data_IF_160009811706
#
_entry.id   IF_160009811706
#
_cell.length_a   1.000
_cell.length_b   1.000
_cell.length_c   1.000
_cell.angle_alpha   90.00
_cell.angle_beta   90.00
_cell.angle_gamma   90.00
#
_symmetry.space_group_name_H-M   'P 1'
#
loop_
_entity.id
_entity.type
_entity.pdbx_description
1 polymer ?
#
# COMPACT_ATOMS: atom_id res chain seq x y z
N UNK A 1 -12.63 -27.02 -15.55
CA UNK A 1 -13.88 -25.93 -14.76
C UNK A 1 -12.97 -25.05 -14.20
N UNK A 2 -11.61 -25.43 -13.42
CA UNK A 2 -10.34 -23.67 -13.05
C UNK A 2 -10.63 -22.97 -14.10
N UNK A 3 -10.73 -23.59 -15.08
CA UNK A 3 -10.24 -22.33 -16.03
C UNK A 3 -11.64 -21.25 -16.44
N UNK A 4 -13.16 -21.20 -16.02
CA UNK A 4 -13.62 -20.15 -16.70
C UNK A 4 -13.99 -19.17 -15.07
N UNK A 5 -13.56 -19.76 -14.29
CA UNK A 5 -14.07 -19.23 -13.16
C UNK A 5 -12.91 -18.18 -12.74
N UNK A 6 -11.42 -18.24 -13.58
CA UNK A 6 -10.30 -17.69 -13.77
C UNK A 6 -10.99 -16.61 -14.60
N UNK A 7 -11.71 -16.97 -15.78
CA UNK A 7 -12.09 -16.02 -16.37
C UNK A 7 -12.99 -14.32 -16.10
N UNK A 8 -13.78 -15.10 -15.01
CA UNK A 8 -15.02 -13.74 -14.05
C UNK A 8 -14.02 -12.94 -13.28
N UNK A 9 -13.04 -14.13 -13.14
CA UNK A 9 -12.07 -13.02 -11.63
C UNK A 9 -11.47 -11.96 -12.93
N UNK A 10 -10.74 -12.64 -13.59
CA UNK A 10 -10.15 -11.59 -14.61
C UNK A 10 -10.94 -10.46 -14.90
N UNK A 11 -11.90 -10.96 -15.23
CA UNK A 11 -12.99 -10.16 -16.26
C UNK A 11 -13.56 -8.86 -15.36
N UNK A 12 -13.70 -9.17 -14.05
CA UNK A 12 -13.95 -7.96 -12.80
C UNK A 12 -12.68 -7.25 -12.65
N UNK A 13 -11.92 -7.89 -12.65
CA UNK A 13 -10.27 -7.26 -11.85
C UNK A 13 -9.85 -6.41 -13.41
N UNK A 14 -9.97 -6.86 -14.31
CA UNK A 14 -10.36 -6.19 -15.72
C UNK A 14 -11.37 -4.85 -15.99
N UNK A 15 -12.25 -5.16 -15.72
CA UNK A 15 -13.28 -4.62 -15.40
C UNK A 15 -13.12 -3.24 -14.41
N UNK A 16 -12.83 -3.50 -13.23
CA UNK A 16 -11.95 -2.23 -12.30
C UNK A 16 -10.78 -2.11 -12.54
N UNK A 17 -9.87 -2.68 -13.00
CA UNK A 17 -8.60 -1.95 -13.97
C UNK A 17 -8.71 -1.42 -15.19
N UNK A 18 -9.20 -1.59 -15.80
CA UNK A 18 -10.16 -0.69 -17.21
C UNK A 18 -10.38 0.48 -17.16
N UNK A 19 -11.71 0.71 -15.85
CA UNK A 19 -12.08 1.32 -15.47
C UNK A 19 -11.40 2.49 -14.79
N UNK A 20 -10.53 2.03 -14.06
CA UNK A 20 -9.48 2.91 -13.47
C UNK A 20 -8.44 3.05 -14.12
N UNK A 21 -7.74 2.32 -14.70
CA UNK A 21 -6.96 2.65 -15.81
C UNK A 21 -7.15 3.17 -16.97
N UNK A 22 -7.30 4.47 -16.89
CA UNK A 22 -7.87 5.66 -17.81
C UNK A 22 -6.97 5.78 -19.28
N UNK A 23 -7.26 4.94 -20.47
CA UNK A 23 -7.32 4.31 -21.54
C UNK A 23 -7.13 6.02 -22.19
N UNK A 24 -7.64 7.21 -21.89
CA UNK A 24 -7.58 8.63 -22.60
C UNK A 24 -6.66 8.96 -21.63
N UNK A 25 -5.47 9.30 -22.53
CA UNK A 25 -4.50 10.44 -22.24
C UNK A 25 -5.26 11.57 -21.92
N UNK A 26 -4.68 12.81 -21.23
CA UNK A 26 -4.74 14.18 -20.92
C UNK A 26 -5.92 14.89 -20.46
N UNK A 27 -5.37 15.34 -19.26
CA UNK A 27 -6.62 16.35 -18.51
C UNK A 27 -8.03 15.94 -18.19
N UNK A 28 -8.06 15.90 -17.00
CA UNK A 28 -9.15 15.93 -16.11
C UNK A 28 -9.32 15.84 -14.58
N UNK A 29 -9.91 16.46 -13.93
CA UNK A 29 -10.25 16.43 -12.63
C UNK A 29 -11.64 14.71 -11.92
N UNK A 30 -11.55 13.97 -13.02
CA UNK A 30 -13.03 12.95 -12.86
C UNK A 30 -12.35 11.84 -11.98
N UNK A 31 -11.40 11.44 -11.34
CA UNK A 31 -11.17 10.75 -10.42
C UNK A 31 -11.37 11.60 -9.19
N UNK A 32 -11.99 13.00 -8.90
CA UNK A 32 -12.00 13.38 -7.56
C UNK A 32 -13.27 13.63 -7.45
N UNK A 33 -14.63 12.98 -8.67
CA UNK A 33 -15.77 12.94 -8.50
C UNK A 33 -15.97 11.49 -7.86
N UNK A 34 -15.18 10.23 -8.54
CA UNK A 34 -15.46 8.35 -8.28
C UNK A 34 -15.14 8.12 -7.41
N UNK A 35 -13.81 8.40 -6.78
CA UNK A 35 -13.24 8.50 -5.36
C UNK A 35 -14.06 9.43 -4.11
N UNK A 36 -15.66 9.49 -4.10
CA UNK A 36 -15.98 10.55 -3.33
C UNK A 36 -15.22 10.60 -2.27
N UNK A 37 -14.20 11.85 -2.36
CA UNK A 37 -13.79 12.02 -0.56
C UNK A 37 -14.92 12.24 0.13
N UNK A 38 -15.27 10.98 1.38
CA UNK A 38 -16.10 11.51 2.58
C UNK A 38 -14.94 12.39 3.09
N UNK A 39 -13.74 12.93 2.72
CA UNK A 39 -14.12 14.99 2.95
C UNK A 39 -14.90 15.92 2.92
N UNK A 40 -16.42 15.38 3.42
CA UNK A 40 -17.33 16.26 3.48
C UNK A 40 -17.54 16.84 5.20
N UNK A 41 -16.78 16.14 5.65
CA UNK A 41 -16.00 17.00 7.04
C UNK A 41 -14.99 16.17 7.66
N UNK A 42 -13.81 16.67 8.05
CA UNK A 42 -12.83 16.12 8.60
C UNK A 42 -11.51 16.90 8.56
N UNK A 43 -11.17 17.89 9.76
CA UNK A 43 -9.67 17.66 9.63
C UNK A 43 -8.43 16.86 9.43
N UNK A 44 -8.73 15.71 9.06
CA UNK A 44 -7.90 14.44 9.05
C UNK A 44 -7.12 14.52 7.78
N UNK A 45 -5.88 14.21 7.90
CA UNK A 45 -4.87 14.14 7.21
C UNK A 45 -5.01 13.20 5.98
N UNK A 46 -4.81 13.34 4.59
CA UNK A 46 -5.01 12.66 3.32
C UNK A 46 -4.25 11.83 3.94
N UNK A 47 -3.08 10.88 4.75
CA UNK A 47 -2.21 9.95 4.78
C UNK A 47 -3.41 8.82 5.26
N UNK A 48 -3.98 9.40 6.71
CA UNK A 48 -5.20 8.30 7.55
C UNK A 48 -6.27 8.54 7.41
N UNK A 49 -6.70 8.96 5.93
CA UNK A 49 -7.91 9.30 5.46
C UNK A 49 -8.40 7.73 4.30
N UNK A 50 -8.90 6.80 4.92
CA UNK A 50 -9.22 5.35 4.72
C UNK A 50 -9.78 5.57 2.86
N UNK A 51 -9.76 4.96 1.72
CA UNK A 51 -10.00 4.27 0.59
C UNK A 51 -11.03 3.62 1.09
N UNK A 52 -12.52 3.49 0.67
CA UNK A 52 -13.64 2.93 0.36
C UNK A 52 -13.86 2.47 -1.02
N UNK A 53 -13.69 0.62 -0.87
CA UNK A 53 -14.56 -0.12 -2.06
C UNK A 53 -15.62 -0.59 -1.95
N UNK A 54 -16.63 -0.67 -2.55
CA UNK A 54 -17.84 -0.92 -2.61
C UNK A 54 -17.93 -2.65 -3.03
N UNK A 55 -18.11 -3.81 -2.92
CA UNK A 55 -18.30 -4.95 -3.87
C UNK A 55 -19.23 -6.28 -3.62
N UNK A 56 -19.58 -7.28 -3.70
CA UNK A 56 -20.51 -7.94 -3.10
C UNK A 56 -20.26 -9.61 -3.10
N UNK A 57 -20.82 -10.50 -2.78
CA UNK A 57 -20.07 -12.04 -3.41
C UNK A 57 -20.59 -12.28 -4.46
N UNK A 58 -20.31 -12.48 -5.56
CA UNK A 58 -21.20 -13.68 -6.71
C UNK A 58 -21.09 -14.97 -5.96
N UNK A 59 -21.98 -16.01 -6.86
CA UNK A 59 -21.96 -17.32 -6.55
C UNK A 59 -21.19 -18.17 -7.38
N UNK A 60 -20.43 -17.70 -7.80
CA UNK A 60 -19.02 -18.39 -8.57
C UNK A 60 -18.21 -17.54 -7.25
N UNK A 61 -18.10 -17.03 -6.36
CA UNK A 61 -17.02 -16.25 -5.28
C UNK A 61 -17.44 -17.28 -3.78
N UNK A 62 -18.63 -17.99 -4.25
CA UNK A 62 -19.05 -19.09 -2.78
C UNK A 62 -18.52 -20.09 -2.67
N UNK A 63 -18.07 -20.88 -1.91
CA UNK A 63 -17.71 -22.07 -1.40
C UNK A 63 -18.78 -22.94 -1.51
N UNK A 64 -18.32 -24.41 -0.88
CA UNK A 64 -19.18 -25.24 -0.81
C UNK A 64 -20.51 -25.04 0.56
N UNK A 65 -20.11 -24.09 1.22
CA UNK A 65 -21.40 -23.58 2.54
C UNK A 65 -22.11 -22.35 2.21
N UNK A 66 -21.67 -22.54 0.42
CA UNK A 66 -22.93 -21.21 0.48
C UNK A 66 -22.44 -19.60 1.03
N UNK A 67 -21.21 -19.53 1.47
CA UNK A 67 -20.43 -18.33 1.63
C UNK A 67 -19.25 -18.00 1.02
N UNK A 68 -18.79 -16.94 1.15
CA UNK A 68 -18.03 -16.07 0.47
C UNK A 68 -16.90 -17.49 0.73
N UNK A 69 -15.81 -17.71 0.08
CA UNK A 69 -14.91 -18.67 0.11
C UNK A 69 -13.75 -17.51 0.71
N UNK A 70 -12.82 -18.19 1.63
CA UNK A 70 -11.78 -17.62 2.46
C UNK A 70 -10.74 -17.29 1.31
N UNK A 71 -10.67 -17.97 0.12
CA UNK A 71 -9.21 -17.38 -0.96
C UNK A 71 -9.58 -16.34 -1.75
N UNK A 72 -10.98 -15.96 -1.90
CA UNK A 72 -11.49 -14.92 -2.54
C UNK A 72 -11.16 -13.30 -2.07
N UNK A 73 -11.23 -13.49 -0.32
CA UNK A 73 -10.63 -12.36 0.10
C UNK A 73 -9.54 -11.80 -0.24
N UNK A 74 -8.76 -12.38 -0.57
CA UNK A 74 -7.54 -11.88 -1.44
C UNK A 74 -7.50 -11.38 -2.61
N UNK A 75 -8.29 -11.79 -3.71
CA UNK A 75 -8.76 -10.74 -4.25
C UNK A 75 -9.25 -9.07 -4.39
N UNK A 76 -10.34 -9.50 -3.44
CA UNK A 76 -11.04 -8.31 -2.78
C UNK A 76 -10.11 -7.65 -2.36
N UNK A 77 -9.09 -7.77 -1.48
CA UNK A 77 -7.80 -7.07 -0.88
C UNK A 77 -6.90 -6.22 -1.71
N UNK A 78 -6.66 -7.24 -2.86
CA UNK A 78 -5.85 -6.97 -4.12
C UNK A 78 -6.24 -4.99 -4.57
N UNK A 79 -8.19 -5.75 -4.97
CA UNK A 79 -8.34 -4.24 -5.33
C UNK A 79 -9.04 -2.95 -4.57
N UNK A 80 -8.92 -2.92 -3.01
CA UNK A 80 -9.21 -2.30 -2.65
C UNK A 80 -7.52 -1.89 -2.25
N UNK A 81 -6.85 -2.41 -1.26
CA UNK A 81 -5.36 -1.85 -1.40
C UNK A 81 -4.45 -1.04 -2.58
N UNK A 82 -4.81 -1.81 -3.74
CA UNK A 82 -3.89 -0.85 -4.99
C UNK A 82 -4.43 0.08 -5.11
N UNK A 83 -5.97 0.20 -4.70
CA UNK A 83 -6.56 1.81 -4.53
C UNK A 83 -6.04 2.71 -3.91
N UNK A 84 -5.43 2.37 -2.50
CA UNK A 84 -4.84 3.49 -1.60
C UNK A 84 -3.50 3.43 -1.72
N UNK A 85 -2.34 2.35 -2.51
CA UNK A 85 -1.14 2.33 -2.38
C UNK A 85 -1.08 3.43 -3.97
N UNK A 86 -1.70 2.98 -4.63
CA UNK A 86 -1.75 3.83 -5.73
C UNK A 86 -1.66 5.43 -5.51
N UNK A 87 -2.63 5.69 -5.11
CA UNK A 87 -2.80 7.17 -4.66
C UNK A 87 -1.92 7.71 -3.98
N UNK A 88 -1.39 6.48 -2.50
CA UNK A 88 0.01 7.25 -1.63
C UNK A 88 1.17 7.38 -2.75
N UNK A 89 1.37 6.40 -2.85
CA UNK A 89 2.76 5.79 -3.60
C UNK A 89 2.87 6.99 -4.69
N UNK A 90 2.32 6.75 -5.85
CA UNK A 90 2.79 6.97 -7.38
C UNK A 90 2.95 8.23 -7.72
N UNK A 91 2.75 9.97 -6.77
CA UNK A 91 3.47 10.86 -6.65
C UNK A 91 4.87 10.99 -6.52
N UNK A 92 5.27 10.29 -5.04
CA UNK A 92 6.58 10.03 -4.74
C UNK A 92 7.62 9.21 -5.36
N UNK A 93 7.30 8.35 -6.14
CA UNK A 93 7.38 7.05 -6.93
C UNK A 93 8.49 7.63 -7.50
N UNK A 94 7.10 8.78 -8.58
CA UNK A 94 8.00 9.30 -10.25
C UNK A 94 9.20 10.28 -9.38
N UNK A 95 8.80 10.89 -8.47
CA UNK A 95 9.91 11.77 -7.94
C UNK A 95 11.28 10.73 -7.40
N UNK A 96 11.27 9.97 -6.70
CA UNK A 96 12.19 8.93 -6.37
C UNK A 96 13.00 8.11 -7.53
N UNK A 97 12.10 8.22 -8.34
CA UNK A 97 12.79 7.36 -9.75
C UNK A 97 13.62 8.05 -9.88
N UNK A 98 12.96 9.61 -10.63
CA UNK A 98 13.91 10.61 -11.35
C UNK A 98 15.31 10.93 -10.78
N UNK A 99 15.27 11.31 -9.23
CA UNK A 99 16.38 11.25 -8.45
C UNK A 99 17.33 9.93 -8.58
N UNK A 100 16.97 9.02 -8.42
CA UNK A 100 17.91 7.83 -8.23
C UNK A 100 18.04 7.31 -9.66
N UNK A 101 17.35 7.99 -10.95
CA UNK A 101 18.30 7.99 -12.23
C UNK A 101 19.39 9.14 -12.66
N UNK A 102 19.30 9.73 -11.87
CA UNK A 102 20.27 10.80 -11.78
C UNK A 102 21.29 10.22 -11.41
N UNK A 103 21.34 9.89 -10.73
CA UNK A 103 22.58 9.28 -9.69
C UNK A 103 23.31 7.89 -10.52
N UNK A 104 24.64 8.37 -10.46
CA UNK A 104 25.50 7.65 -11.67
C UNK A 104 26.99 7.57 -11.53
N UNK A 105 27.65 6.32 -11.30
CA UNK A 105 28.82 5.77 -10.47
C UNK A 105 29.63 6.35 -10.74
N UNK A 106 30.66 6.21 -10.62
CA UNK A 106 32.04 6.45 -11.03
C UNK A 106 32.54 5.90 -12.58
N UNK A 107 31.70 4.83 -13.05
CA UNK A 107 32.22 4.26 -14.45
C UNK A 107 30.68 4.96 -15.44
N UNK A 108 29.75 6.62 -15.49
CA UNK A 108 29.39 6.80 -16.06
C UNK A 108 27.98 5.75 -16.63
N UNK A 109 27.59 4.67 -15.94
CA UNK A 109 26.78 4.24 -15.64
C UNK A 109 25.41 4.11 -14.28
N UNK A 110 24.08 4.32 -14.52
CA UNK A 110 23.49 4.43 -13.80
C UNK A 110 23.69 3.76 -12.30
N UNK A 111 23.85 3.87 -11.29
CA UNK A 111 23.95 3.62 -9.99
C UNK A 111 22.86 2.43 -9.47
N UNK A 112 21.37 2.91 -9.86
CA UNK A 112 20.73 2.33 -9.02
C UNK A 112 19.70 1.68 -10.67
N UNK A 113 20.48 0.65 -11.20
CA UNK A 113 19.50 0.42 -12.48
C UNK A 113 18.18 -0.48 -12.18
N UNK A 114 17.19 -0.17 -12.71
CA UNK A 114 16.32 -1.34 -12.84
C UNK A 114 14.84 -0.53 -12.61
N UNK A 115 13.50 -0.51 -12.74
CA UNK A 115 12.20 0.01 -12.15
C UNK A 115 11.70 0.35 -10.97
N UNK A 116 11.21 0.90 -10.96
CA UNK A 116 10.79 1.27 -9.60
C UNK A 116 9.38 0.44 -9.33
N UNK A 117 9.27 -0.76 -8.36
CA UNK A 117 8.00 -1.11 -7.87
C UNK A 117 7.56 -1.16 -6.45
N UNK A 118 6.50 -1.26 -6.34
CA UNK A 118 6.13 -1.65 -4.53
C UNK A 118 5.60 -2.89 -4.83
N UNK A 119 6.15 -4.18 -4.07
CA UNK A 119 5.92 -5.25 -4.20
C UNK A 119 5.15 -5.36 -2.54
N UNK A 120 4.72 -6.57 -2.93
CA UNK A 120 3.62 -7.27 -1.52
C UNK A 120 4.49 -8.42 -0.87
N UNK A 121 5.37 -7.88 0.49
CA UNK A 121 5.58 -9.17 0.75
C UNK A 121 4.82 -10.15 1.97
N UNK A 122 4.04 -9.97 2.46
CA UNK A 122 3.26 -10.51 3.12
C UNK A 122 1.61 -9.83 2.97
N UNK A 123 0.65 -10.80 3.37
CA UNK A 123 -0.57 -10.71 3.73
C UNK A 123 -1.35 -11.71 4.50
N UNK A 124 -2.20 -11.47 5.44
CA UNK A 124 -2.94 -11.86 6.07
C UNK A 124 -4.48 -11.42 6.63
N UNK A 125 -5.22 -12.58 6.65
CA UNK A 125 -6.75 -12.01 7.00
C UNK A 125 -7.21 -12.82 8.20
N UNK A 126 -8.10 -12.45 8.72
CA UNK A 126 -8.68 -13.06 9.64
C UNK A 126 -10.41 -12.28 9.65
N UNK A 127 -10.89 -13.84 9.22
CA UNK A 127 -12.48 -13.83 8.95
C UNK A 127 -13.32 -13.83 10.47
N UNK A 128 -14.43 -13.39 10.65
CA UNK A 128 -14.97 -12.25 11.34
C UNK A 128 -16.53 -13.24 11.42
N UNK A 129 -17.21 -12.80 10.38
CA UNK A 129 -18.85 -13.30 10.08
C UNK A 129 -18.67 -13.59 8.47
N UNK A 130 -19.46 -14.32 8.81
CA UNK A 130 -19.47 -14.79 7.15
C UNK A 130 -20.27 -14.07 6.13
N UNK A 131 -20.06 -14.29 4.93
CA UNK A 131 -20.95 -12.85 3.92
C UNK A 131 -21.81 -13.93 2.69
N UNK A 132 -22.29 -13.88 3.03
CA UNK A 132 -23.94 -14.53 1.88
C UNK A 132 -24.13 -13.87 0.55
N UNK A 133 -24.27 -15.07 -0.32
CA UNK A 133 -24.04 -14.93 -1.91
C UNK A 133 -24.85 -13.24 -2.08
N UNK A 134 -24.79 -12.55 -2.82
CA UNK A 134 -25.22 -11.21 -3.51
C UNK A 134 -25.27 -9.97 -1.96
N UNK A 135 -24.69 -10.25 -0.91
CA UNK A 135 -24.41 -9.48 -0.03
C UNK A 135 -23.70 -8.36 -0.55
N UNK A 136 -23.81 -6.70 -0.22
CA UNK A 136 -23.29 -5.76 -0.11
C UNK A 136 -22.28 -5.76 0.91
N UNK A 137 -20.85 -5.48 0.71
CA UNK A 137 -20.12 -5.17 1.35
C UNK A 137 -18.54 -4.06 1.16
N UNK A 138 -18.63 -3.53 2.12
CA UNK A 138 -17.45 -1.82 1.71
C UNK A 138 -16.02 -2.90 2.38
N UNK A 139 -15.26 -2.47 1.34
CA UNK A 139 -14.14 -2.91 1.85
C UNK A 139 -12.56 -1.48 2.21
N UNK A 140 -12.35 -0.92 3.78
CA UNK A 140 -11.94 0.03 3.86
C UNK A 140 -10.55 0.32 4.48
N UNK A 141 -9.72 0.41 3.38
CA UNK A 141 -8.50 0.41 3.34
C UNK A 141 -7.32 1.61 4.01
N UNK A 142 -6.94 1.75 4.58
CA UNK A 142 -6.19 2.69 5.58
C UNK A 142 -4.70 2.42 5.98
N UNK A 143 -3.73 3.72 5.53
CA UNK A 143 -2.65 2.90 6.12
C UNK A 143 -2.52 3.01 7.61
N UNK A 144 -1.77 1.91 8.09
CA UNK A 144 -1.09 1.46 9.50
C UNK A 144 -0.41 2.76 10.23
N UNK A 145 0.89 2.17 9.08
CA UNK A 145 2.33 2.75 9.51
C UNK A 145 3.20 2.58 8.62
N UNK A 146 4.68 2.65 9.23
CA UNK A 146 5.67 2.43 7.92
C UNK A 146 6.66 2.44 9.24
N UNK A 147 7.91 1.63 9.03
CA UNK A 147 9.22 1.69 9.24
C UNK A 147 10.00 2.09 7.81
N UNK A 148 11.11 1.36 8.50
CA UNK A 148 12.19 2.04 7.67
C UNK A 148 12.23 1.12 6.05
N UNK A 149 11.85 -0.75 5.93
CA UNK A 149 11.36 -1.15 5.01
C UNK A 149 10.17 -1.43 4.16
N UNK A 150 9.44 -0.96 5.25
CA UNK A 150 7.70 -1.77 4.87
C UNK A 150 6.69 -1.01 5.17
N UNK A 151 5.81 -1.00 4.76
CA UNK A 151 4.69 -0.32 4.33
C UNK A 151 3.23 -0.74 5.17
N UNK A 152 2.83 -0.68 5.51
CA UNK A 152 1.32 -1.48 6.45
C UNK A 152 0.09 -0.98 6.05
N UNK A 153 -0.43 -1.68 5.30
CA UNK A 153 -1.88 -1.42 4.75
C UNK A 153 -3.16 -2.02 6.06
N UNK A 154 -3.95 -1.55 6.54
CA UNK A 154 -4.96 -2.25 7.15
C UNK A 154 -6.17 -2.38 6.09
N UNK A 155 -6.83 -3.49 6.13
CA UNK A 155 -8.13 -3.20 5.21
C UNK A 155 -9.58 -3.74 6.14
N UNK A 156 -10.35 -3.26 6.31
CA UNK A 156 -11.72 -3.62 7.02
C UNK A 156 -12.74 -3.88 6.01
N UNK A 157 -13.08 -5.19 6.56
CA UNK A 157 -14.75 -5.73 5.54
C UNK A 157 -15.70 -5.36 5.96
N UNK A 158 -16.61 -4.33 5.71
CA UNK A 158 -17.65 -4.06 6.98
C UNK A 158 -19.14 -4.32 6.04
N UNK A 159 -19.86 -4.88 6.75
CA UNK A 159 -21.32 -4.89 6.26
C UNK A 159 -21.67 -3.34 6.97
N UNK A 160 -22.61 -2.85 5.53
CA UNK A 160 -23.42 -1.82 5.86
C UNK A 160 -24.37 -1.66 6.87
N UNK A 161 -24.75 -0.55 7.61
CA UNK A 161 -25.56 -0.50 8.26
C UNK A 161 -26.65 -0.91 7.85
N UNK A 162 -27.69 -1.58 8.76
CA UNK A 162 -28.66 -2.44 8.64
C UNK A 162 -30.26 -1.67 8.98
N UNK A 163 -29.69 -0.81 10.09
CA UNK A 163 -30.99 0.19 10.52
C UNK A 163 -29.69 1.65 11.14
N UNK A 164 -30.13 2.63 10.45
CA UNK A 164 -29.40 3.42 11.06
C UNK A 164 -29.68 4.22 12.39
N UNK A 165 -27.91 4.03 12.83
CA UNK A 165 -27.42 4.32 13.90
C UNK A 165 -27.04 2.56 14.88
N UNK A 166 -26.58 1.77 13.90
CA UNK A 166 -26.16 0.39 14.48
C UNK A 166 -25.09 0.51 14.23
N UNK A 167 -24.10 1.23 13.51
CA UNK A 167 -22.81 1.27 13.29
C UNK A 167 -22.43 -0.17 12.22
N UNK A 168 -21.27 -0.02 11.45
CA UNK A 168 -21.52 -1.01 10.50
C UNK A 168 -20.40 -2.31 11.05
N UNK A 169 -20.75 -3.17 10.84
CA UNK A 169 -20.14 -4.84 11.80
C UNK A 169 -18.82 -5.05 10.99
N UNK A 170 -17.76 -5.25 11.35
CA UNK A 170 -16.83 -5.96 10.91
C UNK A 170 -17.23 -7.61 10.09
N UNK A 171 -16.41 -7.83 9.13
CA UNK A 171 -16.79 -9.47 8.75
C UNK A 171 -15.12 -9.89 8.62
N UNK A 172 -14.33 -8.97 8.03
CA UNK A 172 -12.91 -9.40 8.14
C UNK A 172 -12.08 -8.73 8.01
N UNK A 173 -10.76 -8.90 8.66
CA UNK A 173 -9.36 -7.92 8.75
C UNK A 173 -8.26 -8.50 8.15
N UNK A 174 -7.92 -7.40 7.10
CA UNK A 174 -6.74 -7.51 6.09
C UNK A 174 -5.62 -7.26 6.38
N UNK A 175 -4.62 -7.30 6.52
CA UNK A 175 -3.23 -6.46 6.98
C UNK A 175 -2.15 -7.17 5.59
N UNK A 176 -1.70 -5.51 5.09
CA UNK A 176 -0.73 -5.80 3.91
C UNK A 176 0.50 -5.58 4.03
N UNK A 177 1.42 -6.16 3.96
CA UNK A 177 2.81 -5.50 4.05
C UNK A 177 3.32 -5.20 2.98
N UNK A 178 4.19 -3.94 2.53
CA UNK A 178 4.61 -3.80 1.09
C UNK A 178 6.18 -3.06 1.44
N UNK A 179 6.74 -3.51 0.41
CA UNK A 179 7.72 -3.05 -0.27
C UNK A 179 8.10 -2.24 -1.37
N UNK A 180 8.70 -0.94 -1.35
CA UNK A 180 9.19 -0.43 -2.41
C UNK A 180 10.64 -0.42 -2.47
N UNK A 181 10.87 -1.20 -4.32
CA UNK A 181 11.85 -1.59 -4.75
C UNK A 181 12.37 -0.46 -5.99
N UNK A 182 13.96 0.07 -6.21
CA UNK A 182 14.22 0.11 -7.46
C UNK A 182 15.54 -0.81 -8.09
N UNK A 183 14.90 -1.58 -8.71
CA UNK A 183 15.57 -2.93 -8.90
C UNK A 183 16.19 -3.55 -7.55
N UNK A 184 17.15 -4.16 -7.07
CA UNK A 184 17.43 -4.50 -6.06
C UNK A 184 18.01 -3.73 -5.13
N UNK A 185 17.46 -1.93 -5.25
CA UNK A 185 17.42 -1.19 -3.81
C UNK A 185 16.28 -1.39 -3.59
N UNK A 186 15.81 -1.03 -2.06
CA UNK A 186 15.03 -1.03 -1.12
C UNK A 186 15.03 0.30 -0.79
N UNK A 187 14.07 1.36 -0.90
CA UNK A 187 13.66 2.10 -1.04
C UNK A 187 12.77 2.53 0.40
N UNK A 188 12.82 3.18 1.56
CA UNK A 188 12.41 3.89 2.66
C UNK A 188 10.88 4.12 2.42
N UNK A 189 9.94 3.68 2.57
CA UNK A 189 8.69 4.25 2.56
C UNK A 189 8.41 5.98 2.93
N UNK A 190 9.59 6.55 3.87
CA UNK A 190 8.99 7.76 4.64
C UNK A 190 9.75 8.64 3.45
N UNK A 191 10.43 8.21 2.50
CA UNK A 191 11.10 9.23 1.77
C UNK A 191 10.47 9.12 0.32
N UNK A 192 9.60 8.12 -0.23
CA UNK A 192 8.55 8.55 -1.43
C UNK A 192 7.38 9.32 -0.44
N UNK A 193 7.25 8.87 1.12
CA UNK A 193 5.75 10.01 1.58
C UNK A 193 6.54 11.59 1.61
N UNK A 194 7.86 11.60 2.26
CA UNK A 194 8.01 12.74 1.92
C UNK A 194 8.05 13.19 0.38
N UNK A 195 8.74 12.52 -0.51
CA UNK A 195 8.32 13.18 -1.86
C UNK A 195 6.97 13.15 -2.41
N UNK A 196 5.87 12.85 -1.91
CA UNK A 196 4.95 12.88 -2.52
C UNK A 196 3.80 14.24 -1.81
N UNK A 197 4.76 14.89 -0.61
CA UNK A 197 4.17 15.67 -0.25
C UNK A 197 3.23 15.56 1.17
N UNK A 198 3.62 13.97 1.84
CA UNK A 198 2.54 13.56 2.05
C UNK A 198 2.98 13.89 3.79
N UNK A 199 4.26 13.80 4.18
CA UNK A 199 4.64 13.77 5.34
C UNK A 199 5.96 15.18 5.37
N UNK A 200 6.07 16.38 6.32
CA UNK A 200 6.82 17.47 6.22
C UNK A 200 7.96 16.53 6.48
N UNK A 201 8.99 17.42 6.18
CA UNK A 201 10.84 17.62 6.51
C UNK A 201 10.87 17.35 8.27
N UNK A 202 11.23 16.31 8.11
CA UNK A 202 11.89 16.01 10.01
C UNK A 202 12.49 17.25 10.68
N UNK A 203 12.15 18.02 11.61
CA UNK A 203 12.72 19.71 12.38
C UNK A 203 13.99 18.79 12.64
N UNK A 204 14.80 19.85 12.02
CA UNK A 204 16.33 20.04 12.65
C UNK A 204 16.49 20.07 14.38
N UNK A 205 16.67 19.33 14.51
CA UNK A 205 16.42 19.41 16.12
C UNK A 205 16.43 17.89 17.07
N UNK A 206 15.36 17.20 16.07
CA UNK A 206 14.71 15.77 16.79
C UNK A 206 16.08 14.35 16.27
N UNK A 207 17.03 14.74 16.42
CA UNK A 207 18.49 13.82 16.80
C UNK A 207 17.51 12.85 17.54
N UNK A 208 16.71 11.70 16.72
CA UNK A 208 16.88 10.23 17.74
C UNK A 208 18.71 9.71 17.55
N UNK A 209 19.80 10.04 18.91
CA UNK A 209 20.61 9.81 18.85
C UNK A 209 21.63 8.55 17.68
N UNK A 210 22.05 9.57 16.59
CA UNK A 210 22.64 8.87 15.46
C UNK A 210 24.20 8.99 16.06
N UNK A 211 24.84 8.54 17.06
CA UNK A 211 26.54 8.69 17.46
C UNK A 211 27.28 8.53 15.59
N UNK A 212 27.84 9.19 14.98
CA UNK A 212 28.93 9.69 14.10
C UNK A 212 30.08 8.68 15.19
N UNK A 213 30.61 7.99 14.11
CA UNK A 213 31.64 7.63 14.27
C UNK A 213 32.13 7.02 12.85
N UNK A 214 32.77 7.88 12.44
CA UNK A 214 33.84 7.86 11.17
C UNK A 214 34.59 6.06 11.34
N UNK A 215 34.57 5.74 10.30
CA UNK A 215 35.71 4.66 9.63
C UNK A 215 36.62 3.76 10.88
N UNK A 216 36.11 2.70 10.76
CA UNK A 216 36.84 1.42 11.11
C UNK A 216 36.54 0.45 11.14
N UNK A 217 37.40 -1.14 9.99
CA UNK A 217 37.04 -2.05 9.99
C UNK A 217 36.19 -2.54 10.93
N UNK A 218 35.52 -3.94 10.31
CA UNK A 218 34.35 -4.73 10.76
C UNK A 218 34.69 -5.59 12.47
N UNK A 219 34.25 -6.09 13.17
CA UNK A 219 33.38 -7.37 13.10
C UNK A 219 31.93 -6.95 13.38
N UNK A 220 31.43 -8.59 12.82
CA UNK A 220 29.67 -9.11 13.28
C UNK A 220 29.68 -8.69 14.67
N UNK A 221 28.56 -8.59 15.16
CA UNK A 221 27.83 -8.76 16.24
C UNK A 221 26.26 -8.59 15.68
N UNK A 222 25.60 -10.03 15.73
CA UNK A 222 24.22 -10.17 15.10
C UNK A 222 23.16 -9.97 16.28
N UNK A 223 22.13 -8.73 15.99
CA UNK A 223 20.92 -8.90 16.02
C UNK A 223 20.40 -9.71 14.91
N UNK A 224 19.94 -10.64 14.80
CA UNK A 224 19.55 -11.73 13.50
C UNK A 224 18.01 -11.07 13.88
N UNK A 225 18.05 -9.96 12.45
CA UNK A 225 16.26 -10.11 11.75
C UNK A 225 16.68 -11.25 10.71
N UNK A 226 16.09 -12.35 10.36
CA UNK A 226 16.44 -13.73 9.46
C UNK A 226 16.65 -12.93 8.07
N UNK A 227 17.95 -12.75 7.51
CA UNK A 227 18.10 -12.28 6.23
C UNK A 227 17.25 -13.20 5.18
N UNK A 228 17.03 -14.12 5.47
CA UNK A 228 16.02 -15.12 4.68
C UNK A 228 14.78 -14.69 4.78
N UNK A 229 14.06 -13.38 4.09
CA UNK A 229 12.94 -13.07 3.46
C UNK A 229 13.20 -12.65 2.24
N UNK A 230 13.24 -13.96 1.56
CA UNK A 230 13.35 -13.94 0.18
C UNK A 230 11.37 -13.49 0.28
N UNK A 231 11.17 -12.37 -0.77
CA UNK A 231 9.76 -12.09 -0.82
C UNK A 231 9.45 -13.17 -1.61
N UNK A 232 8.07 -13.45 -1.07
CA UNK A 232 7.71 -14.83 -1.48
C UNK A 232 7.45 -14.25 -2.89
N UNK A 233 7.84 -15.31 -4.30
CA UNK A 233 7.64 -14.60 -5.37
C UNK A 233 6.17 -15.83 -5.21
N UNK A 234 5.15 -14.65 -4.85
CA UNK A 234 3.44 -15.09 -5.15
C UNK A 234 3.44 -16.10 -6.17
N UNK A 235 3.53 -17.75 -5.47
CA UNK A 235 3.23 -19.04 -6.69
C UNK A 235 1.92 -18.80 -6.96
N UNK A 236 1.90 -18.55 -8.51
CA UNK A 236 1.17 -19.36 -9.52
C UNK A 236 -0.14 -19.31 -9.29
N UNK A 237 -0.75 -18.34 -8.39
CA UNK A 237 -2.36 -17.96 -8.57
C UNK A 237 -2.33 -16.41 -8.54
N UNK A 238 -2.85 -16.06 -9.06
CA UNK A 238 -3.17 -14.07 -9.63
C UNK A 238 -1.67 -14.10 -10.49
N UNK A 239 -2.42 -13.78 -11.57
CA UNK A 239 -1.20 -13.50 -12.59
C UNK A 239 -0.35 -12.39 -12.33
N UNK A 240 0.55 -12.74 -11.88
CA UNK A 240 1.62 -11.64 -10.99
C UNK A 240 1.86 -10.85 -12.32
N UNK A 241 1.73 -10.92 -13.42
CA UNK A 241 2.14 -10.13 -14.23
C UNK A 241 1.53 -9.04 -14.57
N UNK A 242 -0.05 -9.22 -14.46
CA UNK A 242 -0.89 -7.97 -13.93
C UNK A 242 -0.93 -6.52 -13.32
N UNK A 243 -0.77 -7.18 -11.59
CA UNK A 243 -0.87 -6.54 -11.08
C UNK A 243 0.64 -5.60 -10.47
N UNK A 244 1.34 -6.24 -11.29
CA UNK A 244 2.94 -5.75 -11.52
C UNK A 244 3.03 -5.07 -12.87
N UNK A 245 2.30 -5.32 -13.45
CA UNK A 245 1.64 -4.58 -15.01
C UNK A 245 0.66 -3.15 -14.32
N UNK A 246 -0.31 -3.04 -13.45
CA UNK A 246 -1.09 -1.93 -13.33
C UNK A 246 0.14 -1.07 -12.21
N UNK A 247 0.75 -1.64 -11.37
CA UNK A 247 1.83 -0.44 -10.58
C UNK A 247 3.03 -0.17 -11.79
N UNK A 248 3.25 -0.93 -12.98
CA UNK A 248 4.12 -0.33 -13.76
C UNK A 248 3.64 0.72 -14.32
N UNK A 249 2.01 0.65 -14.82
CA UNK A 249 1.49 1.06 -15.73
C UNK A 249 1.84 2.68 -16.09
N UNK A 250 2.25 3.19 -14.36
CA UNK A 250 2.72 4.87 -14.39
C UNK A 250 3.79 4.59 -15.51
N UNK A 251 4.64 3.77 -15.88
CA UNK A 251 5.42 3.93 -16.66
C UNK A 251 5.00 4.60 -18.23
N UNK A 252 3.99 4.65 -18.22
CA UNK A 252 3.38 5.37 -19.78
C UNK A 252 3.03 7.27 -19.54
N UNK A 253 4.64 7.99 -19.71
CA UNK A 253 4.61 9.14 -19.96
C UNK A 253 5.77 10.31 -19.12
N UNK A 254 6.87 10.42 -19.46
CA UNK A 254 7.70 11.70 -18.75
C UNK A 254 7.02 12.57 -18.47
N UNK A 255 6.48 12.64 -17.02
CA UNK A 255 5.64 14.24 -16.38
C UNK A 255 7.25 15.04 -16.55
N UNK A 256 6.98 16.17 -17.04
CA UNK A 256 8.23 16.64 -16.50
C UNK A 256 7.97 17.47 -15.44
N UNK A 257 9.72 17.97 -15.37
CA UNK A 257 9.61 18.00 -13.72
C UNK A 257 8.85 18.91 -12.75
N UNK A 258 8.91 20.27 -13.45
CA UNK A 258 6.98 20.96 -13.46
C UNK A 258 5.71 20.43 -12.80
N UNK A 259 5.64 19.59 -13.95
CA UNK A 259 4.45 19.10 -13.08
C UNK A 259 4.51 18.19 -12.03
N UNK A 260 5.09 17.50 -11.67
CA UNK A 260 5.80 16.70 -10.58
C UNK A 260 5.58 17.86 -9.37
N UNK A 261 6.48 18.73 -9.12
CA UNK A 261 6.52 19.77 -8.19
C UNK A 261 5.02 20.48 -8.14
N UNK A 262 4.45 20.66 -9.12
CA UNK A 262 3.15 21.61 -9.05
C UNK A 262 2.43 20.23 -8.50
N UNK A 263 2.46 18.76 -8.38
CA UNK A 263 1.53 17.60 -7.76
C UNK A 263 2.20 17.74 -6.61
N UNK A 264 3.48 17.75 -5.84
CA UNK A 264 3.91 18.05 -4.91
C UNK A 264 3.62 19.21 -4.19
N UNK A 265 2.92 20.30 -4.51
CA UNK A 265 2.92 21.75 -3.94
C UNK A 265 1.17 21.40 -3.55
N UNK A 266 0.49 20.54 -4.98
CA UNK A 266 -0.64 20.47 -4.34
C UNK A 266 -1.15 19.53 -3.73
N UNK A 267 -0.17 18.47 -3.64
CA UNK A 267 -0.44 18.08 -2.47
C UNK A 267 -0.09 17.88 -0.88
N UNK A 268 0.62 19.24 -0.95
CA UNK A 268 1.34 19.85 0.38
C UNK A 268 -0.18 20.63 0.93
N UNK A 269 -0.98 21.46 0.10
CA UNK A 269 -2.14 22.41 -0.01
C UNK A 269 -3.35 21.30 0.32
N UNK A 270 -3.22 19.77 0.71
CA UNK A 270 -4.47 19.01 0.72
C UNK A 270 -4.84 19.15 1.97
N UNK A 271 -3.76 19.42 3.00
CA UNK A 271 -3.76 19.50 4.46
C UNK A 271 -3.05 20.61 5.21
N UNK A 272 -3.58 21.01 6.25
CA UNK A 272 -2.99 22.27 6.81
C UNK A 272 -1.77 21.51 7.72
N UNK A 273 -0.71 22.62 7.84
CA UNK A 273 0.72 22.11 8.15
C UNK A 273 1.05 22.60 9.52
N UNK A 274 0.29 23.52 10.08
CA UNK A 274 0.18 23.85 11.41
C UNK A 274 -1.09 23.13 11.79
N UNK A 275 -1.88 22.22 11.61
CA UNK A 275 -2.66 21.73 12.66
C UNK A 275 -2.14 19.75 12.24
N UNK A 276 -1.47 19.61 11.25
CA UNK A 276 -0.54 18.23 11.23
C UNK A 276 0.94 18.59 11.13
N UNK A 277 1.49 18.90 12.41
CA UNK A 277 3.19 18.58 12.72
C UNK A 277 3.75 17.64 12.21
N UNK A 278 5.24 17.57 12.06
CA UNK A 278 5.62 16.34 12.03
C UNK A 278 5.34 15.55 13.22
N UNK A 279 5.41 16.02 14.73
CA UNK A 279 5.32 15.37 15.37
C UNK A 279 3.76 14.55 15.97
N UNK A 280 2.96 15.33 15.16
CA UNK A 280 1.78 14.53 14.92
C UNK A 280 1.04 13.21 13.67
N UNK A 281 2.02 13.58 13.12
CA UNK A 281 2.49 12.65 12.05
C UNK A 281 3.07 11.22 12.74
N UNK A 282 4.22 11.49 13.07
CA UNK A 282 4.72 10.61 13.74
C UNK A 282 4.04 10.00 14.54
N UNK A 283 3.54 10.81 15.49
CA UNK A 283 2.55 9.70 16.53
C UNK A 283 1.64 9.12 16.06
N UNK A 284 0.67 9.16 14.93
CA UNK A 284 0.02 8.60 14.24
C UNK A 284 0.39 7.39 13.53
N UNK A 285 1.88 7.50 12.86
CA UNK A 285 2.56 7.18 12.78
C UNK A 285 2.89 5.68 13.71
N UNK A 286 3.45 5.73 14.68
CA UNK A 286 3.62 4.60 15.91
C UNK A 286 2.77 3.97 16.68
N UNK A 287 1.78 4.95 16.36
CA UNK A 287 0.62 4.19 16.95
C UNK A 287 -0.41 3.17 15.73
N UNK A 288 -0.41 3.28 14.98
CA UNK A 288 -0.99 2.42 13.82
C UNK A 288 0.05 1.64 13.25
N UNK A 289 1.94 1.11 13.67
CA UNK A 289 2.52 0.47 13.73
C UNK A 289 2.86 -0.53 15.10
N UNK A 290 2.18 -0.05 16.63
CA UNK A 290 2.04 -0.75 17.67
C UNK A 290 0.39 -1.72 17.09
N UNK A 291 -0.16 -1.11 16.32
CA UNK A 291 -1.57 -1.78 16.22
C UNK A 291 -1.10 -3.03 15.68
N UNK A 292 0.02 -3.07 14.51
CA UNK A 292 0.13 -4.24 13.61
C UNK A 292 1.72 -4.97 14.18
N UNK A 293 2.04 -4.65 15.12
CA UNK A 293 3.25 -5.07 15.68
C UNK A 293 2.86 -6.58 16.36
N UNK A 294 1.84 -6.57 16.66
CA UNK A 294 1.50 -7.83 17.39
C UNK A 294 1.46 -9.22 16.18
N UNK A 295 1.02 -8.74 14.64
CA UNK A 295 0.90 -9.33 13.85
C UNK A 295 2.03 -9.33 13.06
N UNK A 296 2.87 -9.00 13.04
CA UNK A 296 4.65 -9.24 12.92
C UNK A 296 5.08 -9.74 13.37
N UNK A 297 4.77 -9.67 14.53
CA UNK A 297 5.65 -10.61 15.80
C UNK A 297 5.43 -11.94 15.88
N UNK A 298 4.40 -12.53 14.77
CA UNK A 298 4.00 -13.43 15.29
C UNK A 298 4.42 -14.55 14.22
N UNK A 299 4.84 -13.63 12.85
CA UNK A 299 5.42 -14.78 11.89
C UNK A 299 6.51 -14.76 12.26
N UNK A 300 7.16 -13.94 12.70
CA UNK A 300 8.71 -14.09 13.19
C UNK A 300 8.82 -15.07 14.40
N UNK A 301 7.96 -15.26 15.47
CA UNK A 301 7.89 -16.13 16.25
C UNK A 301 7.51 -17.81 15.32
N UNK A 302 6.57 -17.37 14.67
CA UNK A 302 6.33 -19.03 14.82
C UNK A 302 7.70 -19.75 13.51
N UNK A 303 8.42 -19.19 12.81
CA UNK A 303 9.73 -19.18 11.92
C UNK A 303 10.53 -19.68 12.72
N UNK A 304 10.44 -18.96 14.13
CA UNK A 304 11.66 -19.49 15.36
C UNK A 304 11.61 -20.66 16.11
N UNK A 305 10.23 -21.62 15.68
CA UNK A 305 9.71 -22.35 16.30
C UNK A 305 9.96 -23.23 15.36
N UNK A 306 9.94 -23.41 13.83
CA UNK A 306 10.30 -24.32 12.70
C UNK A 306 12.27 -24.43 12.95
N UNK A 307 12.28 -25.34 13.48
CA UNK A 307 14.15 -25.95 13.11
C UNK A 307 14.65 -26.62 12.43
N UNK A 308 14.33 -25.96 11.22
CA UNK A 308 14.49 -26.81 9.76
C UNK A 308 16.32 -26.63 9.17
#
# INVERSE_FOLDING_TARGET
>A
MRSFEDHFIYARVFFHLFKNVNFRRHTHPSMKSRFQKQTKNSHSHPLFTPVSVTSHTSLFETDYNLHKSNSTYFSDLDISRTALVTNLCTPGMEICRRELDQQVDASGRKKYPGRLSVMLGSVYCSFKKEIPPYERYEMQSRLSGWDEKWLYVVTYFLRPEKRRGQGKTILAIGVSQYVIKKGRLTIKPTRVLQASGLVPDKPQGSSASSTSVEGGATPDVGVNTPESGEAISAGEGLDESLVREVMTLADSGELSQAVLEDKKRENGGLWDGEEWTWERIEQGRLEGLEAVKAFVGLDAKLNQVVDL
#
